data_IF_342351921402
#
_entry.id   IF_342351921402
#
_cell.length_a   1.000
_cell.length_b   1.000
_cell.length_c   1.000
_cell.angle_alpha   90.00
_cell.angle_beta   90.00
_cell.angle_gamma   90.00
#
_symmetry.space_group_name_H-M   'P 1'
#
loop_
_entity.id
_entity.type
_entity.pdbx_description
1 polymer ?
#
# COMPACT_ATOMS: atom_id res chain seq x y z
N UNK A 1 12.01 -16.88 -50.98
CA UNK A 1 11.46 -16.20 -49.77
C UNK A 1 12.63 -15.78 -49.44
N UNK A 2 12.84 -14.15 -49.46
CA UNK A 2 14.31 -13.61 -49.50
C UNK A 2 15.04 -13.38 -48.10
N UNK A 3 15.98 -13.54 -48.13
CA UNK A 3 17.10 -13.10 -46.31
C UNK A 3 16.74 -11.74 -46.46
N UNK A 4 15.88 -11.27 -47.24
CA UNK A 4 15.99 -9.44 -46.56
C UNK A 4 14.43 -9.53 -45.75
N UNK A 5 13.51 -10.57 -46.66
CA UNK A 5 12.48 -10.57 -45.47
C UNK A 5 12.42 -11.27 -43.94
N UNK A 6 13.72 -12.17 -43.79
CA UNK A 6 13.43 -12.84 -42.83
C UNK A 6 14.51 -11.46 -41.64
N UNK A 7 15.52 -10.97 -42.29
CA UNK A 7 15.88 -10.12 -41.91
C UNK A 7 15.05 -8.79 -41.04
N UNK A 8 13.99 -8.11 -42.10
CA UNK A 8 13.29 -7.44 -41.71
C UNK A 8 12.09 -7.75 -40.88
N UNK A 9 12.19 -8.63 -40.83
CA UNK A 9 10.91 -9.27 -39.64
C UNK A 9 11.78 -9.67 -37.81
N UNK A 10 13.04 -10.67 -38.17
CA UNK A 10 13.88 -10.29 -37.13
C UNK A 10 14.28 -9.08 -36.39
N UNK A 11 14.55 -7.78 -37.19
CA UNK A 11 14.57 -6.40 -36.88
C UNK A 11 13.47 -5.86 -36.18
N UNK A 12 12.39 -6.31 -36.76
CA UNK A 12 11.07 -5.78 -36.11
C UNK A 12 10.55 -5.97 -34.86
N UNK A 13 10.95 -7.99 -34.87
CA UNK A 13 10.79 -8.50 -33.22
C UNK A 13 11.84 -8.05 -32.31
N UNK A 14 12.55 -7.76 -32.78
CA UNK A 14 13.98 -7.21 -31.95
C UNK A 14 13.64 -5.52 -31.31
N UNK A 15 12.79 -4.76 -32.29
CA UNK A 15 12.54 -3.45 -31.92
C UNK A 15 11.07 -3.57 -31.14
N UNK A 16 10.43 -4.69 -31.24
CA UNK A 16 9.35 -4.34 -30.51
C UNK A 16 9.72 -5.03 -28.62
N UNK A 17 10.86 -5.47 -28.59
CA UNK A 17 11.39 -6.95 -27.60
C UNK A 17 11.89 -5.30 -26.90
N UNK A 18 12.83 -4.58 -27.87
CA UNK A 18 13.06 -3.60 -26.97
C UNK A 18 12.74 -2.38 -26.18
N UNK A 19 11.60 -2.20 -26.93
CA UNK A 19 10.82 -1.26 -26.79
C UNK A 19 9.84 -1.39 -25.54
N UNK A 20 9.47 -2.96 -25.53
CA UNK A 20 8.84 -3.58 -24.92
C UNK A 20 9.54 -3.64 -23.24
N UNK A 21 10.96 -4.10 -23.73
CA UNK A 21 11.89 -3.76 -22.18
C UNK A 21 12.33 -2.63 -21.76
N UNK A 22 11.94 -1.33 -22.39
CA UNK A 22 12.35 0.06 -22.01
C UNK A 22 11.35 0.50 -21.38
N UNK A 23 9.64 0.33 -22.09
CA UNK A 23 8.28 0.41 -20.98
C UNK A 23 8.41 -0.37 -19.75
N UNK A 24 8.99 -1.63 -19.48
CA UNK A 24 9.67 -2.29 -18.54
C UNK A 24 10.18 -1.50 -17.19
N UNK A 25 11.07 -1.21 -17.99
CA UNK A 25 11.85 -0.48 -16.66
C UNK A 25 11.55 0.53 -16.83
N UNK A 26 10.67 1.95 -17.41
CA UNK A 26 9.87 2.79 -17.20
C UNK A 26 9.09 2.51 -16.25
N UNK A 27 8.27 1.78 -16.27
CA UNK A 27 7.34 1.51 -15.31
C UNK A 27 7.56 0.43 -14.02
N UNK A 28 8.98 0.50 -13.95
CA UNK A 28 9.47 -0.17 -12.78
C UNK A 28 10.01 0.60 -11.90
N UNK A 29 10.74 1.59 -12.64
CA UNK A 29 11.71 2.94 -11.96
C UNK A 29 10.26 3.99 -11.47
N UNK A 30 9.36 3.91 -12.12
CA UNK A 30 8.00 4.76 -11.47
C UNK A 30 7.51 4.23 -10.39
N UNK A 31 7.80 2.67 -10.73
CA UNK A 31 6.65 1.80 -9.27
C UNK A 31 7.73 2.04 -8.50
N UNK A 32 8.86 1.99 -8.35
CA UNK A 32 9.79 2.24 -7.26
C UNK A 32 9.70 3.47 -6.66
N UNK A 33 9.56 4.41 -7.61
CA UNK A 33 9.37 5.95 -7.48
C UNK A 33 8.21 6.51 -6.22
N UNK A 34 6.73 5.73 -7.04
CA UNK A 34 5.68 5.83 -6.06
C UNK A 34 6.08 5.09 -4.76
N UNK A 35 6.10 3.79 -4.28
CA UNK A 35 6.74 2.81 -3.46
C UNK A 35 7.29 3.70 -2.32
N UNK A 36 8.72 4.23 -3.12
CA UNK A 36 8.99 5.11 -2.20
C UNK A 36 8.62 6.28 -1.35
N UNK A 37 7.74 6.93 -2.01
CA UNK A 37 7.08 8.12 -1.72
C UNK A 37 5.69 7.45 -0.72
N UNK A 38 5.32 6.24 -1.01
CA UNK A 38 4.46 5.26 0.23
C UNK A 38 3.24 5.38 -0.42
N UNK A 39 3.08 5.75 -1.82
CA UNK A 39 1.94 5.59 -2.77
C UNK A 39 1.90 4.40 -3.27
N UNK A 40 0.70 3.62 -3.93
CA UNK A 40 0.55 2.89 -4.61
C UNK A 40 0.69 2.99 -5.89
N UNK A 41 1.21 2.36 -6.67
CA UNK A 41 1.21 2.62 -8.23
C UNK A 41 0.54 1.26 -8.76
N UNK A 42 -0.70 1.70 -9.56
CA UNK A 42 -1.59 0.78 -10.55
C UNK A 42 -0.81 -0.34 -11.24
N UNK A 43 0.27 -0.22 -11.36
CA UNK A 43 1.45 -1.45 -12.42
C UNK A 43 1.75 -2.85 -11.25
N UNK A 44 1.16 -2.36 -10.08
CA UNK A 44 1.51 -3.41 -8.92
C UNK A 44 0.99 -4.67 -9.42
N UNK A 45 -0.72 -4.34 -9.09
CA UNK A 45 -1.86 -5.02 -8.72
C UNK A 45 -2.79 -4.15 -9.74
N UNK A 46 -3.50 -5.35 -10.85
CA UNK A 46 -4.71 -4.45 -11.64
C UNK A 46 -6.06 -4.70 -10.89
N UNK A 47 -6.78 -4.00 -11.19
CA UNK A 47 -8.33 -3.74 -10.69
C UNK A 47 -9.06 -5.39 -10.18
N UNK A 48 -8.86 -5.80 -11.67
CA UNK A 48 -9.00 -7.69 -11.38
C UNK A 48 -8.50 -8.05 -10.17
N UNK A 49 -7.19 -8.63 -10.60
CA UNK A 49 -6.08 -9.05 -9.41
C UNK A 49 -6.64 -8.84 -8.16
N UNK A 50 -6.87 -7.32 -7.67
CA UNK A 50 -7.23 -7.08 -6.64
C UNK A 50 -8.40 -7.71 -6.06
N UNK A 51 -9.74 -7.39 -7.12
CA UNK A 51 -10.55 -8.46 -7.12
C UNK A 51 -11.14 -9.43 -6.44
N UNK A 52 -9.99 -10.45 -7.27
CA UNK A 52 -9.58 -11.77 -6.87
C UNK A 52 -9.25 -12.14 -5.63
N UNK A 53 -7.94 -11.06 -5.41
CA UNK A 53 -7.63 -11.43 -3.92
C UNK A 53 -8.69 -10.76 -2.59
N UNK A 54 -9.27 -9.58 -2.88
CA UNK A 54 -10.28 -9.39 -1.92
C UNK A 54 -11.45 -10.53 -2.40
N UNK A 55 -11.74 -11.07 -3.01
CA UNK A 55 -12.90 -12.14 -3.02
C UNK A 55 -12.29 -13.35 -1.82
N UNK A 56 -11.34 -13.61 -1.75
CA UNK A 56 -10.42 -14.67 -1.65
C UNK A 56 -10.46 -14.29 -0.18
N UNK A 57 -9.48 -13.44 0.52
CA UNK A 57 -9.82 -12.68 1.87
C UNK A 57 -11.64 -12.62 2.51
N UNK A 58 -12.25 -11.87 1.62
CA UNK A 58 -13.85 -11.83 2.34
C UNK A 58 -14.08 -13.64 2.64
N UNK A 59 -13.75 -14.14 1.96
CA UNK A 59 -14.07 -15.88 2.35
C UNK A 59 -13.21 -16.30 3.74
N UNK A 60 -12.67 -15.93 4.19
CA UNK A 60 -11.42 -16.22 4.97
C UNK A 60 -11.75 -14.70 6.53
N UNK A 61 -12.69 -13.87 6.38
CA UNK A 61 -12.45 -12.88 7.54
C UNK A 61 -14.03 -13.50 8.53
N UNK A 62 -13.66 -12.64 9.65
CA UNK A 62 -14.08 -13.68 10.98
C UNK A 62 -15.55 -12.84 10.61
N UNK A 63 -16.15 -12.80 11.78
CA UNK A 63 -17.49 -11.94 12.00
C UNK A 63 -17.55 -10.45 12.63
N UNK A 64 -16.14 -10.21 13.01
CA UNK A 64 -16.33 -9.04 13.52
C UNK A 64 -15.48 -7.90 12.68
N UNK A 65 -14.70 -9.03 11.56
CA UNK A 65 -13.92 -8.09 10.58
C UNK A 65 -14.59 -7.75 9.20
N UNK A 66 -14.70 -6.49 8.52
CA UNK A 66 -15.32 -6.18 6.74
C UNK A 66 -13.91 -5.81 6.43
N UNK A 67 -14.50 -5.66 5.17
CA UNK A 67 -13.86 -4.83 3.68
C UNK A 67 -14.11 -3.49 4.06
N UNK A 68 -13.37 -2.66 4.44
CA UNK A 68 -13.81 -1.04 3.95
C UNK A 68 -14.64 -0.43 2.84
N UNK A 69 -15.13 -1.31 1.92
CA UNK A 69 -16.01 -1.37 1.08
C UNK A 69 -17.56 -2.12 1.13
N UNK A 70 -18.61 -1.69 0.89
CA UNK A 70 -19.68 -2.75 0.66
C UNK A 70 -19.72 -3.63 -0.46
N UNK A 71 -19.32 -2.91 -1.13
CA UNK A 71 -19.43 -3.49 -2.93
C UNK A 71 -17.74 -3.37 -3.86
N UNK A 72 -17.37 -4.93 -4.18
CA UNK A 72 -16.08 -5.24 -4.25
C UNK A 72 -16.25 -4.99 -6.00
N UNK A 73 -17.24 -4.83 -6.68
CA UNK A 73 -17.44 -5.05 -8.50
C UNK A 73 -17.39 -3.31 -8.66
N UNK A 74 -17.64 -2.83 -7.49
CA UNK A 74 -17.91 -1.12 -8.09
C UNK A 74 -17.44 -0.03 -7.24
N UNK A 75 -16.74 -0.73 -6.25
CA UNK A 75 -15.53 -0.05 -5.30
C UNK A 75 -14.05 -0.37 -5.42
N UNK A 76 -13.70 -0.96 -5.94
CA UNK A 76 -12.47 -1.24 -6.51
C UNK A 76 -11.27 -0.45 -6.14
N UNK A 77 -11.57 1.01 -6.70
CA UNK A 77 -10.84 2.05 -7.22
C UNK A 77 -11.32 2.93 -5.70
N UNK A 78 -11.70 3.03 -4.80
CA UNK A 78 -11.45 3.31 -3.24
C UNK A 78 -10.43 2.81 -2.59
N UNK A 79 -10.52 1.34 -2.93
CA UNK A 79 -9.33 0.96 -2.19
C UNK A 79 -8.15 1.32 -2.31
N UNK A 80 -7.90 1.36 -3.73
CA UNK A 80 -6.37 2.01 -3.95
C UNK A 80 -6.07 2.82 -3.40
N UNK A 81 -6.58 3.60 -3.09
CA UNK A 81 -5.93 4.91 -1.80
C UNK A 81 -5.70 4.42 -0.15
N UNK A 82 -6.15 2.96 -0.21
CA UNK A 82 -6.16 3.01 1.30
C UNK A 82 -5.08 1.76 1.65
N UNK A 83 -4.72 1.10 0.44
CA UNK A 83 -3.45 0.33 0.09
C UNK A 83 -1.85 1.13 0.75
N UNK A 84 -1.22 0.07 0.80
CA UNK A 84 0.10 0.54 1.52
C UNK A 84 1.17 -0.49 1.50
N UNK A 85 2.24 -0.18 0.24
CA UNK A 85 2.84 -0.45 -0.32
C UNK A 85 4.78 -0.38 0.75
N UNK A 86 5.12 -1.43 0.58
CA UNK A 86 6.68 -1.32 1.10
C UNK A 86 7.72 -2.55 -0.49
N UNK A 87 8.42 -1.98 -0.28
CA UNK A 87 9.37 -2.85 -1.51
C UNK A 87 10.61 -2.95 -0.42
N UNK A 88 10.94 -4.29 -0.63
CA UNK A 88 12.11 -4.73 -0.32
C UNK A 88 13.04 -5.15 -1.23
N UNK A 89 14.23 -4.97 -1.22
CA UNK A 89 15.27 -5.42 -2.34
C UNK A 89 16.38 -6.39 -1.32
N UNK A 90 16.13 -7.59 -2.59
CA UNK A 90 16.72 -8.89 -2.02
C UNK A 90 17.96 -9.17 -3.12
N UNK A 91 19.11 -10.36 -3.03
CA UNK A 91 20.22 -10.09 -3.99
C UNK A 91 19.68 -10.59 -5.29
N UNK A 92 18.35 -11.36 -5.74
CA UNK A 92 18.13 -11.70 -6.75
C UNK A 92 16.43 -11.14 -7.02
N UNK A 93 15.83 -11.02 -5.87
CA UNK A 93 14.28 -10.40 -6.13
C UNK A 93 13.69 -9.05 -5.72
N UNK A 94 12.90 -8.52 -6.26
CA UNK A 94 12.32 -7.79 -5.33
C UNK A 94 10.92 -7.42 -4.93
N UNK A 95 10.61 -7.93 -4.04
CA UNK A 95 9.30 -7.67 -3.06
C UNK A 95 8.46 -6.85 -2.93
N UNK A 96 7.45 -6.64 -2.93
CA UNK A 96 6.34 -5.94 -2.90
C UNK A 96 5.51 -6.44 -1.75
N UNK A 97 5.14 -5.63 -0.54
CA UNK A 97 4.45 -6.29 0.72
C UNK A 97 3.32 -5.35 0.54
N UNK A 98 2.24 -5.98 -0.12
CA UNK A 98 1.05 -4.87 -0.15
C UNK A 98 -0.16 -4.79 1.06
N UNK A 99 0.01 -3.68 2.11
CA UNK A 99 -0.85 -3.77 3.38
C UNK A 99 -2.00 -3.26 3.15
N UNK A 100 -3.16 -4.28 3.04
CA UNK A 100 -4.81 -3.72 3.05
C UNK A 100 -4.76 -3.96 4.35
N UNK A 101 -5.63 -2.53 4.95
CA UNK A 101 -6.35 -2.04 6.32
C UNK A 101 -7.77 -2.83 5.76
N UNK A 102 -7.74 -3.88 7.47
CA UNK A 102 -9.20 -4.41 7.56
C UNK A 102 -9.85 -3.75 8.69
N UNK A 103 -11.26 -3.77 8.18
CA UNK A 103 -11.97 -2.52 9.50
C UNK A 103 -12.73 -3.69 10.30
N UNK A 104 -13.00 -3.00 11.59
CA UNK A 104 -14.17 -3.86 12.86
C UNK A 104 -15.17 -3.09 12.37
N UNK A 105 -16.12 -4.04 12.13
CA UNK A 105 -17.71 -3.95 12.36
C UNK A 105 -17.90 -2.60 13.21
N UNK A 106 -17.37 -2.51 14.11
CA UNK A 106 -17.68 -1.43 15.01
C UNK A 106 -17.85 -0.19 14.46
N UNK A 107 -19.04 0.43 14.34
CA UNK A 107 -19.01 1.82 14.12
C UNK A 107 -19.41 2.66 15.04
N UNK A 108 -18.60 3.27 15.43
CA UNK A 108 -18.54 4.72 16.71
C UNK A 108 -19.11 6.06 15.95
N UNK A 109 -20.25 6.73 16.56
CA UNK A 109 -20.70 7.99 16.37
C UNK A 109 -19.46 9.03 16.82
N UNK A 110 -19.04 9.68 16.24
CA UNK A 110 -18.12 10.48 16.37
C UNK A 110 -19.23 11.74 17.18
N UNK A 111 -18.87 12.44 18.38
CA UNK A 111 -19.61 13.67 18.99
C UNK A 111 -18.83 14.39 19.24
N UNK A 112 -18.99 16.00 19.43
CA UNK A 112 -17.72 17.48 19.35
C UNK A 112 -18.46 17.75 20.70
N UNK A 113 -18.09 17.65 21.85
CA UNK A 113 -18.36 17.95 22.99
C UNK A 113 -18.09 19.67 23.10
N UNK A 114 -19.56 20.31 23.03
CA UNK A 114 -19.07 21.85 23.00
C UNK A 114 -20.32 22.11 24.66
N UNK A 115 -18.82 22.72 25.61
CA UNK A 115 -19.58 23.28 27.05
C UNK A 115 -20.64 24.32 26.81
N UNK A 116 -21.64 24.62 27.42
CA UNK A 116 -22.59 25.76 27.31
C UNK A 116 -21.97 26.53 28.47
N UNK A 117 -21.67 27.68 28.49
CA UNK A 117 -21.31 28.35 30.06
C UNK A 117 -22.50 28.67 30.60
N UNK A 118 -22.49 28.93 32.14
CA UNK A 118 -24.07 29.57 33.02
C UNK A 118 -23.26 30.12 33.53
N UNK A 119 -24.34 31.11 33.72
CA UNK A 119 -23.39 32.98 34.52
C UNK A 119 -23.95 32.48 35.85
N UNK A 120 -23.12 32.43 36.49
CA UNK A 120 -23.43 32.33 38.11
C UNK A 120 -23.29 33.90 38.62
N UNK A 121 -22.33 34.65 38.51
CA UNK A 121 -22.33 36.06 39.10
C UNK A 121 -22.13 37.28 37.75
N UNK A 122 -22.63 38.43 38.20
CA UNK A 122 -22.24 39.46 36.89
C UNK A 122 -21.12 39.51 36.41
N UNK A 123 -21.13 38.94 35.25
CA UNK A 123 -20.09 39.29 34.64
C UNK A 123 -18.99 37.34 34.34
N UNK A 124 -19.40 37.20 35.55
CA UNK A 124 -18.81 35.29 35.42
C UNK A 124 -19.45 34.25 35.26
N UNK A 125 -18.93 33.77 34.35
CA UNK A 125 -19.63 32.57 33.31
C UNK A 125 -18.61 31.04 34.18
N UNK A 126 -19.20 30.33 34.64
CA UNK A 126 -18.66 29.04 34.69
C UNK A 126 -19.25 27.88 33.36
N UNK A 127 -17.91 27.13 33.21
CA UNK A 127 -18.06 26.19 32.59
C UNK A 127 -17.46 24.74 33.06
N UNK A 128 -18.23 23.69 32.18
CA UNK A 128 -17.06 22.56 32.97
C UNK A 128 -16.01 21.97 31.93
N UNK A 129 -15.07 21.15 32.51
CA UNK A 129 -14.00 20.46 31.64
C UNK A 129 -14.73 19.55 31.13
N UNK A 130 -14.83 19.22 29.79
CA UNK A 130 -15.15 18.29 29.38
C UNK A 130 -14.06 17.04 29.06
N UNK A 131 -14.73 15.64 28.81
CA UNK A 131 -13.90 14.95 29.13
C UNK A 131 -12.62 14.71 27.87
N UNK A 132 -13.30 14.99 27.07
CA UNK A 132 -12.02 14.93 25.04
C UNK A 132 -12.78 16.19 24.60
N UNK A 133 -12.27 17.03 23.44
CA UNK A 133 -12.73 17.57 22.28
C UNK A 133 -13.64 16.57 22.06
N UNK A 134 -13.64 15.66 21.60
CA UNK A 134 -14.63 14.62 21.19
C UNK A 134 -14.25 13.26 21.40
N UNK A 135 -15.32 12.48 20.88
CA UNK A 135 -16.20 11.64 22.04
C UNK A 135 -16.37 10.93 21.15
N UNK A 136 -15.82 9.67 20.62
CA UNK A 136 -16.71 8.39 19.02
C UNK A 136 -17.56 7.52 20.75
N UNK A 137 -18.80 7.69 20.28
CA UNK A 137 -19.47 6.30 21.03
C UNK A 137 -20.56 5.55 20.38
N UNK A 138 -20.27 4.25 20.71
CA UNK A 138 -21.22 3.20 20.31
C UNK A 138 -22.24 2.76 20.94
N UNK A 139 -22.95 2.75 20.75
CA UNK A 139 -24.43 2.80 21.81
C UNK A 139 -25.03 0.90 21.91
N UNK A 140 -24.51 0.34 20.97
CA UNK A 140 -24.38 -1.06 20.59
C UNK A 140 -23.73 -2.14 21.68
N UNK A 141 -22.37 -1.27 21.83
CA UNK A 141 -21.62 -1.98 22.81
C UNK A 141 -21.24 -1.55 24.10
N UNK A 142 -22.47 -0.33 24.57
CA UNK A 142 -21.94 0.69 25.73
C UNK A 142 -20.65 0.89 25.67
N UNK A 143 -20.03 1.42 24.81
CA UNK A 143 -18.72 1.95 24.79
C UNK A 143 -18.57 3.16 24.31
N UNK A 144 -16.98 3.77 24.45
CA UNK A 144 -16.54 5.69 24.54
C UNK A 144 -15.53 5.59 23.87
N UNK A 145 -15.28 6.31 23.06
CA UNK A 145 -13.85 6.35 22.92
C UNK A 145 -13.13 7.65 23.29
N UNK A 146 -12.16 8.22 23.80
CA UNK A 146 -11.93 9.99 23.88
C UNK A 146 -10.78 9.82 22.39
N UNK A 147 -11.05 11.59 21.97
CA UNK A 147 -10.82 12.01 20.65
C UNK A 147 -9.96 13.26 20.59
N UNK A 148 -9.15 13.26 20.27
CA UNK A 148 -8.42 14.32 20.29
C UNK A 148 -8.62 15.00 18.95
N UNK A 149 -8.31 16.31 18.16
CA UNK A 149 -8.31 16.93 17.01
C UNK A 149 -6.55 16.20 16.62
N UNK A 150 -5.73 16.00 17.49
CA UNK A 150 -4.40 15.82 16.92
C UNK A 150 -4.71 13.76 16.01
N UNK A 151 -5.84 12.79 16.80
CA UNK A 151 -5.32 11.76 16.41
C UNK A 151 -6.87 11.98 15.62
N UNK A 152 -7.71 12.53 15.27
CA UNK A 152 -9.07 12.98 13.71
C UNK A 152 -8.09 12.95 12.48
N UNK A 153 -6.75 14.23 12.66
CA UNK A 153 -5.86 14.23 12.05
C UNK A 153 -4.93 12.89 11.16
N UNK A 154 -4.59 11.77 11.71
CA UNK A 154 -4.42 10.30 11.55
C UNK A 154 -5.50 9.82 10.95
N UNK A 155 -6.25 9.97 11.15
CA UNK A 155 -7.18 8.94 10.64
C UNK A 155 -7.71 9.72 8.88
N UNK A 156 -7.98 8.51 8.27
CA UNK A 156 -8.60 8.32 6.53
C UNK A 156 -9.37 9.11 6.58
N UNK A 157 -10.33 9.95 6.30
CA UNK A 157 -11.55 10.45 5.70
C UNK A 157 -11.93 10.19 4.36
N UNK A 158 -13.18 9.13 4.50
CA UNK A 158 -13.56 9.34 3.07
C UNK A 158 -15.71 9.41 3.37
N UNK A 159 -15.33 10.14 2.54
CA UNK A 159 -17.02 10.99 2.72
C UNK A 159 -17.71 11.30 4.22
N UNK A 160 -18.15 10.89 4.84
CA UNK A 160 -18.92 10.93 5.82
C UNK A 160 -18.55 9.82 7.19
N UNK A 161 -17.17 9.39 7.04
CA UNK A 161 -16.27 8.22 7.19
C UNK A 161 -15.03 8.40 7.90
N UNK A 162 -15.00 8.45 9.29
CA UNK A 162 -13.51 8.00 10.17
C UNK A 162 -12.87 6.80 9.85
N UNK A 163 -11.86 6.57 9.46
CA UNK A 163 -11.37 5.31 9.54
C UNK A 163 -9.77 5.57 10.49
N UNK A 164 -10.33 5.15 11.73
CA UNK A 164 -8.83 5.60 12.20
C UNK A 164 -8.45 4.21 13.15
N UNK A 165 -7.35 4.46 13.45
CA UNK A 165 -6.01 3.46 14.03
C UNK A 165 -6.91 3.66 16.02
N UNK A 166 -7.24 2.62 16.17
CA UNK A 166 -8.10 2.77 17.70
C UNK A 166 -6.41 2.37 18.22
N UNK A 167 -5.65 3.19 19.15
CA UNK A 167 -4.61 3.64 19.77
C UNK A 167 -4.72 3.27 21.43
N UNK A 168 -6.07 4.60 22.13
CA UNK A 168 -6.27 4.33 23.50
C UNK A 168 -7.43 3.41 23.30
N UNK A 169 -7.56 3.35 24.86
CA UNK A 169 -8.13 2.36 26.04
C UNK A 169 -9.97 2.84 25.09
N UNK A 170 -10.56 1.62 24.91
CA UNK A 170 -12.18 1.67 24.28
C UNK A 170 -12.85 1.64 25.94
N UNK A 171 -13.38 2.59 26.44
CA UNK A 171 -14.30 2.57 27.98
C UNK A 171 -15.72 1.85 27.96
N UNK A 172 -15.83 1.79 28.87
CA UNK A 172 -17.29 1.27 29.26
C UNK A 172 -18.22 2.51 29.74
N UNK A 173 -19.33 2.70 29.01
CA UNK A 173 -20.39 3.35 28.85
C UNK A 173 -21.28 3.14 29.92
N UNK A 174 -20.97 3.67 31.00
CA UNK A 174 -22.32 3.87 32.42
C UNK A 174 -23.30 4.44 32.31
N UNK A 175 -24.67 4.63 32.86
CA UNK A 175 -25.81 5.20 32.70
C UNK A 175 -25.27 6.62 33.83
N UNK A 176 -24.55 6.58 34.39
CA UNK A 176 -23.77 7.68 35.57
C UNK A 176 -22.43 8.28 35.16
N UNK A 177 -22.20 7.90 33.83
CA UNK A 177 -21.31 8.55 32.76
C UNK A 177 -20.95 9.97 32.55
N UNK A 178 -20.58 10.82 33.30
CA UNK A 178 -20.65 12.24 33.08
C UNK A 178 -19.41 12.82 31.70
N UNK A 179 -19.81 13.07 30.77
CA UNK A 179 -18.42 13.46 30.06
C UNK A 179 -18.04 14.04 29.99
N UNK A 180 -17.36 15.00 31.45
CA UNK A 180 -16.41 15.61 31.97
C UNK A 180 -15.13 15.26 32.63
N UNK A 181 -14.54 15.54 32.94
CA UNK A 181 -13.10 15.75 34.01
C UNK A 181 -13.58 15.57 35.06
N UNK A 182 -13.47 14.17 35.79
CA UNK A 182 -13.74 14.69 37.49
C UNK A 182 -12.58 15.41 38.02
N UNK A 183 -13.00 15.88 39.37
CA UNK A 183 -11.93 16.03 40.75
C UNK A 183 -12.05 14.71 41.43
N UNK A 184 -10.40 14.98 41.65
CA UNK A 184 -10.37 13.92 42.43
C UNK A 184 -10.74 13.99 44.14
N UNK A 185 -11.20 14.92 44.45
CA UNK A 185 -11.13 15.28 45.68
C UNK A 185 -12.56 15.21 45.88
N UNK A 186 -13.83 15.70 45.25
CA UNK A 186 -15.07 15.69 45.24
C UNK A 186 -15.90 15.02 44.67
N UNK A 187 -14.86 14.29 43.42
CA UNK A 187 -15.87 13.16 42.30
C UNK A 187 -17.12 14.28 41.77
N UNK A 188 -16.70 15.59 41.53
CA UNK A 188 -17.73 16.42 40.65
C UNK A 188 -17.25 16.88 39.64
N UNK A 189 -17.74 17.13 38.13
CA UNK A 189 -16.97 17.78 37.18
C UNK A 189 -16.18 18.76 37.80
N UNK A 190 -14.93 19.00 36.88
CA UNK A 190 -14.37 20.02 37.14
C UNK A 190 -14.81 21.35 36.33
N UNK A 191 -14.76 22.71 36.92
CA UNK A 191 -15.37 23.19 36.35
C UNK A 191 -14.27 24.73 36.33
N UNK A 192 -14.31 25.53 35.29
CA UNK A 192 -13.29 27.11 35.16
C UNK A 192 -14.12 27.76 35.02
N UNK A 193 -13.75 29.13 35.62
CA UNK A 193 -14.38 30.04 35.71
C UNK A 193 -13.90 31.26 34.93
N UNK A 194 -14.56 31.90 33.92
CA UNK A 194 -13.63 33.16 33.30
C UNK A 194 -14.63 34.27 32.95
N UNK A 195 -14.38 35.54 32.22
CA UNK A 195 -15.20 36.69 32.08
C UNK A 195 -16.02 36.00 30.71
N UNK A 196 -17.35 37.09 31.20
CA UNK A 196 -18.25 36.06 30.02
C UNK A 196 -18.27 36.90 28.59
N UNK A 197 -17.85 36.37 27.70
CA UNK A 197 -18.26 36.95 26.02
C UNK A 197 -19.39 36.42 25.57
N UNK A 198 -19.54 37.05 24.70
CA UNK A 198 -20.68 36.64 23.80
C UNK A 198 -19.74 35.35 22.66
N UNK A 199 -20.51 34.30 22.55
CA UNK A 199 -19.57 32.98 21.68
C UNK A 199 -20.68 32.97 20.76
N UNK A 200 -20.17 32.76 19.46
CA UNK A 200 -20.94 32.01 18.60
C UNK A 200 -20.19 30.87 17.96
N UNK A 201 -20.62 29.73 17.81
CA UNK A 201 -20.00 28.43 17.50
C UNK A 201 -20.76 27.97 16.14
N UNK A 202 -20.20 27.77 15.00
CA UNK A 202 -20.84 26.76 14.13
C UNK A 202 -20.90 25.69 14.48
N UNK A 203 -22.25 24.79 14.25
CA UNK A 203 -22.26 23.55 14.21
C UNK A 203 -21.80 22.82 12.90
N UNK A 204 -22.07 21.64 13.05
CA UNK A 204 -22.43 20.43 11.82
C UNK A 204 -22.98 20.99 10.37
N UNK A 205 -24.11 21.49 10.76
CA UNK A 205 -24.89 22.22 9.81
C UNK A 205 -24.15 23.25 9.15
N UNK A 206 -23.92 23.71 8.36
CA UNK A 206 -22.78 25.32 7.64
C UNK A 206 -23.72 26.36 7.84
N UNK A 207 -25.64 26.46 8.06
CA UNK A 207 -26.14 27.37 8.19
C UNK A 207 -26.84 27.50 9.83
N UNK A 208 -26.07 26.63 10.59
CA UNK A 208 -26.63 26.81 11.79
C UNK A 208 -25.51 26.95 13.06
N UNK A 209 -25.93 27.98 13.97
CA UNK A 209 -24.94 28.54 14.96
C UNK A 209 -25.30 27.95 16.07
N UNK A 210 -24.58 27.85 17.25
CA UNK A 210 -24.55 27.87 18.20
C UNK A 210 -24.37 29.16 19.49
N UNK A 211 -25.38 30.15 19.80
CA UNK A 211 -24.60 31.43 20.01
C UNK A 211 -24.84 31.06 22.52
N UNK A 212 -23.77 32.07 22.71
CA UNK A 212 -24.17 32.73 24.18
C UNK A 212 -24.31 33.90 23.95
N UNK A 213 -24.91 34.29 24.86
CA UNK A 213 -25.02 35.71 24.95
C UNK A 213 -25.09 36.20 26.76
N UNK A 214 -24.37 36.74 27.28
CA UNK A 214 -23.55 37.20 28.61
C UNK A 214 -25.15 38.03 28.91
N UNK A 215 -25.71 38.89 27.94
CA UNK A 215 -27.12 39.99 28.35
C UNK A 215 -27.86 39.57 27.19
N UNK A 216 -28.80 39.96 27.38
CA UNK A 216 -30.16 40.71 26.32
C UNK A 216 -29.20 41.27 24.54
N UNK A 217 -28.48 40.43 23.78
CA UNK A 217 -28.26 40.87 22.72
C UNK A 217 -29.04 40.75 21.26
N UNK A 218 -29.15 41.95 21.16
CA UNK A 218 -30.46 42.25 19.84
C UNK A 218 -29.62 41.71 18.33
N UNK A 219 -30.08 41.02 17.57
CA UNK A 219 -29.83 40.84 16.06
C UNK A 219 -30.79 41.45 15.29
N UNK A 220 -30.32 41.11 14.01
CA UNK A 220 -31.10 41.15 12.64
C UNK A 220 -30.96 40.33 11.57
N UNK A 221 -31.85 39.47 11.38
CA UNK A 221 -32.18 38.80 10.24
C UNK A 221 -32.45 39.24 9.05
N UNK A 222 -31.61 39.09 7.89
CA UNK A 222 -31.99 39.95 7.08
C UNK A 222 -31.73 38.51 5.99
N UNK A 223 -33.01 38.43 5.43
CA UNK A 223 -33.27 37.61 4.14
C UNK A 223 -34.04 38.73 2.95
N UNK A 224 -33.86 38.18 1.79
CA UNK A 224 -34.02 38.80 0.60
C UNK A 224 -35.17 40.73 0.45
N UNK A 225 -36.37 39.70 1.14
CA UNK A 225 -37.16 40.67 1.47
C UNK A 225 -37.60 41.18 2.81
N UNK A 226 -37.17 39.90 3.76
CA UNK A 226 -37.55 40.11 5.04
C UNK A 226 -36.81 40.82 5.96
N UNK A 227 -37.34 41.69 7.10
CA UNK A 227 -36.05 41.92 7.91
C UNK A 227 -36.45 41.15 9.48
N UNK A 228 -36.37 41.01 10.18
CA UNK A 228 -36.54 40.46 11.61
C UNK A 228 -35.70 40.48 12.76
N UNK A 229 -35.94 41.41 13.54
CA UNK A 229 -35.67 41.70 14.72
C UNK A 229 -35.66 40.76 15.75
N UNK A 230 -34.31 39.92 16.62
CA UNK A 230 -34.89 39.53 17.59
C UNK A 230 -33.93 39.98 19.02
N UNK A 231 -34.19 39.41 19.88
CA UNK A 231 -33.61 39.02 20.98
C UNK A 231 -33.19 37.94 21.81
N UNK A 232 -31.54 37.95 21.33
CA UNK A 232 -31.33 36.71 22.04
C UNK A 232 -30.77 36.81 23.32
N UNK A 233 -31.20 35.47 24.38
CA UNK A 233 -30.59 35.39 25.73
C UNK A 233 -29.96 34.49 26.10
N UNK A 234 -29.46 33.98 27.18
CA UNK A 234 -28.17 33.02 27.70
C UNK A 234 -28.03 31.94 26.42
N UNK A 235 -28.48 30.63 25.86
CA UNK A 235 -27.74 30.23 25.21
C UNK A 235 -28.87 29.74 24.46
N UNK A 236 -28.75 29.40 22.72
CA UNK A 236 -29.79 28.61 22.08
C UNK A 236 -28.90 28.42 20.63
N UNK A 237 -29.75 27.95 19.68
CA UNK A 237 -29.48 27.57 18.39
C UNK A 237 -30.03 28.48 17.14
N UNK A 238 -29.55 28.82 16.83
CA UNK A 238 -30.01 30.10 15.60
C UNK A 238 -29.59 29.54 13.92
N UNK A 239 -30.68 29.06 13.56
CA UNK A 239 -30.63 28.29 12.17
C UNK A 239 -31.23 29.67 10.93
N UNK A 240 -30.24 29.46 10.07
CA UNK A 240 -30.06 30.49 9.39
C UNK A 240 -31.28 29.83 7.49
N UNK A 241 -31.85 30.70 6.89
CA UNK A 241 -32.24 30.33 5.63
C UNK A 241 -31.33 30.47 4.80
N UNK A 242 -31.53 29.30 3.62
CA UNK A 242 -30.47 29.93 2.53
C UNK A 242 -30.36 31.16 1.92
N UNK A 243 -29.27 32.18 1.77
CA UNK A 243 -29.41 33.95 1.21
C UNK A 243 -29.69 34.47 2.32
N UNK A 244 -29.95 34.37 3.29
CA UNK A 244 -30.31 34.88 4.80
C UNK A 244 -28.93 35.59 5.61
N UNK A 245 -28.88 36.73 6.07
CA UNK A 245 -27.75 36.76 6.38
C UNK A 245 -28.45 37.38 7.97
N UNK A 246 -27.19 36.81 9.40
CA UNK A 246 -27.55 37.51 10.40
C UNK A 246 -26.69 38.62 10.79
N UNK A 247 -27.52 40.28 10.98
CA UNK A 247 -26.28 41.25 11.35
C UNK A 247 -26.19 41.66 12.86
N UNK A 248 -25.54 41.63 13.57
CA UNK A 248 -25.26 41.85 14.95
C UNK A 248 -25.07 43.13 14.74
N UNK A 249 -23.90 43.71 16.16
CA UNK A 249 -23.67 45.15 16.27
C UNK A 249 -22.22 45.22 15.89
N UNK A 250 -21.47 44.23 16.50
CA UNK A 250 -20.17 43.99 15.86
C UNK A 250 -19.97 42.65 14.52
N UNK A 251 -21.16 42.20 14.21
CA UNK A 251 -20.27 41.10 13.43
C UNK A 251 -21.59 41.05 12.29
N UNK A 252 -21.60 40.42 11.17
CA UNK A 252 -22.00 39.67 10.31
C UNK A 252 -21.91 38.17 10.06
N UNK A 253 -23.00 36.99 9.85
CA UNK A 253 -23.06 36.14 9.82
C UNK A 253 -23.72 35.65 8.69
N UNK A 254 -23.07 35.13 7.79
CA UNK A 254 -23.78 34.53 6.43
C UNK A 254 -24.38 32.62 6.50
N UNK A 255 -25.51 32.52 5.87
CA UNK A 255 -25.99 31.20 5.35
C UNK A 255 -24.98 30.49 4.71
N UNK A 256 -24.60 29.25 4.72
CA UNK A 256 -23.80 28.65 3.75
C UNK A 256 -24.92 28.44 2.11
N UNK A 257 -23.81 29.88 1.46
CA UNK A 257 -24.41 29.91 -0.09
C UNK A 257 -23.80 28.55 -0.98
N UNK A 258 -24.49 27.28 -1.21
CA UNK A 258 -23.83 26.81 -2.15
C UNK A 258 -23.90 27.27 -3.16
N UNK A 259 -23.15 27.80 -4.19
CA UNK A 259 -22.87 28.56 -5.44
C UNK A 259 -22.88 27.19 -6.23
N UNK A 260 -23.64 26.35 -6.63
CA UNK A 260 -23.24 25.60 -7.19
C UNK A 260 -22.76 26.56 -8.65
N UNK A 261 -22.15 26.60 -9.24
CA UNK A 261 -21.79 27.10 -10.38
C UNK A 261 -22.09 26.42 -11.66
N UNK A 262 -23.08 26.85 -11.89
CA UNK A 262 -23.55 26.24 -13.21
C UNK A 262 -22.67 26.94 -14.13
N UNK A 263 -21.34 25.86 -14.24
CA UNK A 263 -20.58 25.86 -15.49
C UNK A 263 -21.31 25.83 -16.52
N UNK A 264 -22.28 26.81 -17.13
CA UNK A 264 -22.92 26.60 -18.45
C UNK A 264 -21.43 26.63 -19.21
N UNK A 265 -20.96 25.94 -19.08
CA UNK A 265 -19.91 25.16 -20.40
C UNK A 265 -21.00 25.48 -21.85
N UNK A 266 -20.77 27.07 -22.26
CA UNK A 266 -21.56 27.04 -23.54
C UNK A 266 -20.73 26.22 -24.52
N UNK A 267 -21.55 25.37 -25.44
CA UNK A 267 -20.99 24.11 -26.11
C UNK A 267 -20.64 24.52 -27.41
N UNK A 268 -19.56 25.63 -27.35
CA UNK A 268 -18.76 25.71 -28.85
C UNK A 268 -17.34 25.63 -28.13
N UNK A 269 -16.89 23.59 -27.39
CA UNK A 269 -16.41 22.91 -28.22
C UNK A 269 -16.10 23.33 -29.83
N UNK A 270 -14.95 24.35 -30.09
CA UNK A 270 -14.47 24.42 -31.07
C UNK A 270 -13.42 23.21 -31.13
N UNK A 271 -13.83 22.35 -31.79
CA UNK A 271 -12.65 21.51 -32.21
C UNK A 271 -12.08 22.00 -32.91
N UNK A 272 -10.41 21.78 -32.43
CA UNK A 272 -9.88 22.14 -33.34
C UNK A 272 -9.72 21.20 -34.58
N UNK A 273 -9.73 21.51 -35.45
CA UNK A 273 -9.82 20.66 -36.68
C UNK A 273 -8.64 20.86 -37.02
N UNK A 274 -7.91 19.35 -37.10
CA UNK A 274 -6.71 19.07 -37.13
C UNK A 274 -6.23 19.16 -38.57
N UNK A 275 -6.43 20.43 -39.68
CA UNK A 275 -5.96 19.99 -41.00
C UNK A 275 -5.13 19.17 -41.47
N UNK A 276 -4.78 18.29 -42.12
CA UNK A 276 -4.35 17.06 -42.06
C UNK A 276 -2.48 17.86 -42.47
N UNK A 277 -1.48 17.72 -42.30
CA UNK A 277 -0.72 18.02 -41.81
C UNK A 277 0.52 17.62 -43.47
N UNK A 278 0.17 18.10 -44.23
CA UNK A 278 0.85 18.04 -45.36
C UNK A 278 1.42 19.41 -46.42
N UNK A 279 2.89 19.25 -45.71
CA UNK A 279 4.23 20.46 -46.54
C UNK A 279 4.40 21.33 -45.48
N UNK A 280 5.47 21.22 -45.13
CA UNK A 280 6.27 21.91 -45.46
C UNK A 280 6.22 23.47 -44.48
N UNK A 281 6.56 23.65 -43.36
CA UNK A 281 7.22 24.61 -42.66
C UNK A 281 8.73 24.42 -41.77
N UNK A 282 9.57 25.01 -42.24
CA UNK A 282 10.91 25.28 -41.63
C UNK A 282 11.07 26.09 -40.17
N UNK A 283 10.85 25.89 -39.12
CA UNK A 283 11.03 26.10 -37.69
C UNK A 283 12.34 27.49 -37.70
N UNK A 284 12.21 28.40 -38.33
CA UNK A 284 12.92 29.49 -37.80
C UNK A 284 12.69 30.01 -36.55
N UNK A 285 13.02 30.33 -35.42
CA UNK A 285 12.16 30.16 -34.18
C UNK A 285 12.64 31.98 -34.26
N UNK A 286 11.88 32.68 -33.66
CA UNK A 286 12.15 34.23 -33.34
C UNK A 286 12.82 34.38 -31.72
N UNK A 287 14.66 34.53 -31.74
CA UNK A 287 14.41 34.88 -30.38
C UNK A 287 13.64 36.73 -30.25
N UNK A 288 13.01 36.35 -29.23
CA UNK A 288 12.47 37.95 -28.86
C UNK A 288 13.87 38.25 -27.44
N UNK A 289 14.27 38.95 -27.76
CA UNK A 289 15.55 39.61 -26.65
C UNK A 289 14.76 39.79 -25.39
N UNK A 290 15.33 39.32 -24.48
CA UNK A 290 15.02 39.60 -22.93
C UNK A 290 16.30 40.89 -22.52
N UNK A 291 15.73 41.84 -22.05
CA UNK A 291 16.40 42.98 -21.06
C UNK A 291 18.11 42.16 -20.37
N UNK A 292 19.05 42.74 -20.33
CA UNK A 292 20.03 42.58 -19.93
C UNK A 292 20.13 42.90 -18.52
N UNK A 293 19.98 42.81 -17.33
CA UNK A 293 20.83 42.53 -16.05
C UNK A 293 20.45 41.47 -14.92
N UNK A 294 20.26 40.19 -15.18
CA UNK A 294 20.46 38.98 -14.21
C UNK A 294 21.69 38.42 -14.45
N UNK A 295 22.55 38.82 -13.08
CA UNK A 295 23.88 37.86 -12.98
C UNK A 295 23.93 36.78 -12.63
N UNK A 296 23.07 36.11 -12.68
CA UNK A 296 22.15 34.81 -12.14
C UNK A 296 22.54 33.69 -14.23
N UNK A 297 22.60 34.30 -15.20
CA UNK A 297 22.91 33.93 -16.75
C UNK A 297 24.20 33.04 -16.94
N UNK A 298 25.39 33.82 -16.04
CA UNK A 298 26.95 33.69 -16.18
C UNK A 298 27.09 32.08 -15.14
N UNK A 299 26.28 31.98 -14.27
CA UNK A 299 26.82 30.84 -13.27
C UNK A 299 25.84 29.81 -13.88
N UNK A 300 24.68 29.79 -14.60
CA UNK A 300 23.93 28.35 -15.42
C UNK A 300 24.42 28.32 -16.93
N UNK A 301 25.49 29.15 -17.29
CA UNK A 301 26.22 28.94 -18.25
C UNK A 301 27.30 28.13 -18.04
N UNK A 302 27.58 28.94 -16.97
CA UNK A 302 29.33 27.39 -16.44
C UNK A 302 28.42 26.09 -15.95
N UNK A 303 28.11 25.84 -15.41
CA UNK A 303 27.17 24.59 -15.25
C UNK A 303 26.84 24.13 -16.40
N UNK A 304 26.07 24.79 -16.97
CA UNK A 304 25.78 23.42 -18.48
C UNK A 304 27.37 23.48 -19.32
N UNK A 305 28.23 24.17 -19.48
CA UNK A 305 29.25 24.13 -20.03
C UNK A 305 29.86 23.06 -19.11
N UNK A 306 29.82 22.74 -17.99
CA UNK A 306 30.55 21.67 -16.87
C UNK A 306 30.15 20.52 -17.26
N UNK A 307 28.45 20.41 -17.27
CA UNK A 307 27.60 19.18 -17.67
C UNK A 307 27.56 18.92 -19.19
N UNK A 308 28.36 19.81 -20.45
CA UNK A 308 28.84 19.29 -21.36
C UNK A 308 29.90 18.79 -22.04
N UNK A 309 31.39 19.34 -20.75
CA UNK A 309 31.91 18.84 -20.42
C UNK A 309 32.53 17.05 -19.62
N UNK A 310 31.31 16.99 -18.99
CA UNK A 310 30.99 15.51 -17.89
C UNK A 310 30.46 15.01 -18.92
N UNK A 311 29.81 15.19 -20.15
CA UNK A 311 28.87 14.22 -20.89
C UNK A 311 30.13 13.50 -22.03
N UNK A 312 30.88 14.39 -22.58
CA UNK A 312 31.93 14.30 -23.26
C UNK A 312 33.08 13.46 -22.78
N UNK A 313 33.31 13.71 -21.35
CA UNK A 313 34.96 12.88 -20.81
C UNK A 313 33.77 11.92 -20.57
N UNK A 314 32.59 11.22 -20.26
CA UNK A 314 31.78 10.09 -20.06
C UNK A 314 31.44 9.57 -21.41
N UNK A 315 31.73 10.36 -22.65
CA UNK A 315 31.85 9.84 -23.85
C UNK A 315 33.08 9.35 -24.45
N UNK A 316 33.53 10.07 -24.38
CA UNK A 316 35.63 9.38 -23.97
C UNK A 316 36.06 8.04 -23.55
N UNK A 317 35.54 8.64 -22.17
CA UNK A 317 35.64 6.83 -21.10
C UNK A 317 34.83 5.85 -21.63
N UNK A 318 33.89 6.05 -22.14
CA UNK A 318 33.23 5.06 -22.79
C UNK A 318 33.52 4.34 -23.91
N UNK A 319 33.97 5.05 -24.75
CA UNK A 319 34.71 4.98 -26.18
C UNK A 319 35.89 4.13 -25.97
N UNK A 320 36.36 4.24 -24.51
CA UNK A 320 37.73 3.39 -24.38
C UNK A 320 37.32 2.49 -23.83
N UNK A 321 36.19 2.06 -23.09
CA UNK A 321 36.19 0.68 -22.73
C UNK A 321 35.36 -0.01 -23.50
N UNK A 322 35.17 0.40 -24.83
CA UNK A 322 35.06 -0.67 -25.83
C UNK A 322 36.02 -0.81 -26.77
N UNK A 323 37.27 -1.12 -26.55
CA UNK A 323 38.73 -2.10 -26.54
C UNK A 323 38.37 -2.97 -25.56
N UNK A 324 37.24 -4.09 -26.19
CA UNK A 324 37.30 -5.53 -25.18
C UNK A 324 38.42 -6.04 -24.76
N UNK A 325 37.86 -6.34 -23.53
CA UNK A 325 38.60 -7.63 -22.77
C UNK A 325 39.22 -8.21 -23.51
N UNK A 326 40.55 -8.56 -24.23
CA UNK A 326 40.77 -9.56 -24.73
C UNK A 326 40.92 -10.95 -23.86
N UNK A 327 40.67 -10.90 -22.70
CA UNK A 327 41.18 -11.69 -22.01
C UNK A 327 40.37 -12.51 -21.52
N UNK A 328 38.93 -12.65 -21.71
CA UNK A 328 38.53 -14.10 -21.73
C UNK A 328 38.15 -14.83 -22.77
N UNK A 329 38.81 -13.98 -24.03
CA UNK A 329 38.41 -15.11 -25.38
C UNK A 329 39.75 -15.47 -25.38
N UNK A 330 40.51 -15.58 -24.79
CA UNK A 330 42.11 -16.43 -24.57
C UNK A 330 41.84 -16.98 -23.67
N UNK A 331 41.51 -17.00 -22.64
CA UNK A 331 41.50 -17.78 -21.80
C UNK A 331 40.62 -19.16 -22.24
N UNK A 332 39.05 -19.10 -22.47
CA UNK A 332 38.08 -19.92 -23.24
C UNK A 332 38.95 -21.04 -24.55
N UNK A 333 40.01 -20.19 -25.24
CA UNK A 333 40.69 -20.53 -26.25
C UNK A 333 41.69 -21.60 -25.26
N UNK A 334 42.20 -21.40 -24.49
CA UNK A 334 43.85 -22.10 -23.93
C UNK A 334 42.88 -23.25 -23.54
N UNK A 335 41.38 -23.25 -22.49
CA UNK A 335 40.98 -24.55 -22.21
C UNK A 335 40.82 -25.18 -23.83
N UNK A 336 40.14 -24.90 -24.64
CA UNK A 336 39.91 -25.86 -25.66
C UNK A 336 41.06 -26.22 -26.44
N UNK A 337 42.41 -25.84 -26.28
CA UNK A 337 43.00 -26.46 -27.03
C UNK A 337 44.11 -27.24 -25.54
N UNK A 338 43.48 -27.31 -24.16
CA UNK A 338 44.66 -28.16 -23.24
C UNK A 338 43.54 -29.57 -23.42
N UNK A 339 41.85 -29.55 -23.69
CA UNK A 339 41.43 -30.32 -24.04
C UNK A 339 41.91 -31.32 -24.90
N UNK A 340 42.01 -30.74 -26.01
CA UNK A 340 42.34 -31.35 -26.93
C UNK A 340 44.12 -32.06 -27.33
N UNK A 341 44.73 -31.48 -26.74
CA UNK A 341 46.20 -32.03 -26.27
C UNK A 341 45.82 -32.89 -25.41
N UNK A 342 45.16 -33.32 -24.15
CA UNK A 342 44.46 -34.24 -23.50
C UNK A 342 44.18 -35.58 -24.15
N UNK A 343 43.04 -35.05 -24.79
CA UNK A 343 42.27 -36.43 -25.88
C UNK A 343 43.36 -36.59 -26.75
N UNK A 344 44.15 -35.91 -27.23
CA UNK A 344 45.16 -36.73 -28.10
C UNK A 344 46.48 -37.37 -27.67
N UNK A 345 46.52 -37.28 -25.91
CA UNK A 345 47.52 -37.92 -25.55
C UNK A 345 46.89 -39.21 -24.52
N UNK A 346 45.66 -39.01 -24.70
CA UNK A 346 44.56 -40.07 -24.39
C UNK A 346 44.69 -41.49 -25.70
N UNK A 347 44.38 -40.87 -26.51
CA UNK A 347 44.58 -41.64 -27.61
C UNK A 347 45.71 -42.17 -28.18
N UNK A 348 47.23 -41.57 -28.26
CA UNK A 348 48.50 -41.95 -28.30
C UNK A 348 48.96 -43.22 -26.88
N UNK A 349 48.03 -42.79 -25.70
CA UNK A 349 48.57 -44.04 -24.86
C UNK A 349 47.46 -44.95 -24.98
N UNK A 350 46.36 -45.11 -25.20
CA UNK A 350 45.56 -46.23 -25.72
C UNK A 350 46.32 -46.85 -26.67
N UNK A 351 46.79 -46.00 -28.28
CA UNK A 351 47.36 -46.96 -29.14
C UNK A 351 48.96 -47.51 -28.40
N UNK A 352 49.38 -46.70 -27.85
CA UNK A 352 50.95 -47.67 -27.24
C UNK A 352 50.56 -48.81 -26.81
N UNK A 353 49.62 -49.05 -25.85
CA UNK A 353 48.83 -49.68 -24.54
C UNK A 353 48.52 -51.08 -25.81
N UNK A 354 47.41 -50.78 -26.81
CA UNK A 354 47.00 -51.90 -27.84
C UNK A 354 48.54 -52.26 -28.30
N UNK A 355 49.71 -51.70 -28.87
CA UNK A 355 50.78 -51.95 -29.62
C UNK A 355 51.40 -53.12 -28.37
N UNK A 356 51.75 -52.62 -27.48
CA UNK A 356 52.58 -53.09 -26.32
C UNK A 356 51.76 -54.44 -26.25
N UNK A 357 50.50 -54.92 -25.85
CA UNK A 357 49.69 -56.30 -25.70
C UNK A 357 49.59 -57.17 -27.16
N UNK A 358 50.17 -56.41 -28.14
CA UNK A 358 50.06 -57.29 -29.32
C UNK A 358 51.82 -57.63 -29.64
N UNK A 359 52.67 -57.15 -28.62
CA UNK A 359 54.37 -57.81 -28.71
C UNK A 359 54.08 -58.32 -27.17
N UNK A 360 53.36 -59.70 -27.55
CA UNK A 360 53.91 -60.66 -25.80
C UNK A 360 54.63 -61.22 -26.89
N UNK A 361 55.93 -61.96 -26.47
CA UNK A 361 56.67 -62.93 -27.32
C UNK A 361 55.58 -64.21 -26.80
N UNK A 362 55.65 -65.30 -27.93
CA UNK A 362 55.95 -66.82 -27.49
C UNK A 362 56.34 -67.32 -26.86
N UNK A 363 56.28 -68.04 -26.45
CA UNK A 363 57.58 -69.46 -26.02
C UNK A 363 56.95 -70.47 -24.82
N UNK A 364 57.53 -71.87 -25.62
CA UNK A 364 56.06 -72.92 -25.38
C UNK A 364 56.60 -74.02 -24.59
N UNK A 365 56.18 -74.91 -24.40
CA UNK A 365 56.44 -76.58 -23.72
C UNK A 365 55.36 -76.49 -22.52
N UNK A 366 53.80 -77.24 -22.55
CA UNK A 366 54.12 -78.79 -22.49
C UNK A 366 53.66 -79.04 -20.83
N UNK A 367 53.07 -80.01 -20.30
CA UNK A 367 51.90 -80.56 -20.80
C UNK A 367 51.53 -81.56 -19.52
N UNK A 368 49.51 -81.19 -19.24
CA UNK A 368 48.96 -82.46 -18.98
C UNK A 368 47.91 -81.99 -18.21
N UNK A 369 46.35 -82.69 -19.06
CA UNK A 369 46.08 -83.95 -18.99
C UNK A 369 44.67 -84.17 -19.32
N UNK A 370 44.36 -84.80 -20.42
CA UNK A 370 43.13 -85.67 -20.72
C UNK A 370 41.84 -84.79 -21.71
N UNK A 371 41.25 -84.72 -22.69
CA UNK A 371 40.88 -85.46 -23.55
C UNK A 371 39.13 -85.90 -22.76
N UNK A 372 38.35 -85.40 -23.83
CA UNK A 372 37.94 -85.58 -24.67
C UNK A 372 36.21 -85.44 -24.94
N UNK A 373 36.19 -85.02 -26.53
CA UNK A 373 35.23 -85.08 -27.40
C UNK A 373 33.42 -84.67 -26.71
N UNK A 374 32.33 -84.67 -27.50
CA UNK A 374 32.04 -84.94 -29.27
C UNK A 374 31.03 -83.24 -29.06
N UNK A 375 31.60 -82.69 -30.45
CA UNK A 375 30.47 -82.41 -31.51
C UNK A 375 28.77 -81.92 -31.54
N UNK A 376 28.50 -81.58 -32.19
CA UNK A 376 28.53 -80.82 -33.74
C UNK A 376 27.55 -79.67 -33.37
N UNK A 377 27.83 -78.48 -34.48
CA UNK A 377 27.69 -78.46 -35.45
C UNK A 377 25.80 -78.04 -35.89
N UNK A 378 25.09 -76.94 -36.29
CA UNK A 378 24.89 -76.32 -37.18
C UNK A 378 24.39 -74.98 -37.66
N UNK A 379 24.63 -74.06 -38.80
CA UNK A 379 23.82 -73.33 -39.45
C UNK A 379 22.63 -71.81 -38.69
N UNK A 380 23.43 -70.70 -38.85
CA UNK A 380 22.94 -69.70 -40.15
C UNK A 380 21.60 -69.47 -40.78
N UNK A 381 21.70 -68.41 -40.18
CA UNK A 381 21.30 -67.19 -40.93
C UNK A 381 19.03 -67.22 -41.10
N UNK A 382 18.83 -66.03 -40.48
CA UNK A 382 18.03 -64.62 -41.55
C UNK A 382 16.64 -64.71 -40.95
N UNK A 383 16.38 -63.44 -40.41
CA UNK A 383 15.15 -62.27 -40.77
C UNK A 383 14.35 -62.19 -39.98
N UNK A 384 14.10 -61.30 -39.53
CA UNK A 384 12.96 -59.99 -39.53
C UNK A 384 11.54 -60.20 -39.02
N UNK A 385 11.72 -59.27 -38.19
CA UNK A 385 10.07 -58.09 -37.84
C UNK A 385 8.70 -58.72 -37.72
N UNK A 386 8.22 -58.02 -36.60
CA UNK A 386 7.51 -57.01 -36.48
C UNK A 386 6.67 -56.45 -35.55
N UNK A 387 6.49 -55.44 -35.23
CA UNK A 387 5.10 -54.88 -34.15
C UNK A 387 5.26 -54.93 -33.27
N UNK A 388 5.78 -53.26 -32.38
CA UNK A 388 4.55 -52.92 -31.34
C UNK A 388 3.15 -53.11 -30.97
N UNK A 389 2.51 -52.18 -30.23
CA UNK A 389 2.60 -51.84 -28.98
C UNK A 389 1.23 -51.81 -28.35
N UNK A 390 1.41 -51.09 -26.98
CA UNK A 390 -0.32 -50.58 -26.77
C UNK A 390 -0.70 -50.95 -25.04
N UNK A 391 -1.63 -50.03 -24.50
CA UNK A 391 -1.42 -48.64 -24.15
C UNK A 391 -2.60 -48.30 -22.88
N UNK A 392 -2.09 -47.48 -21.96
CA UNK A 392 -3.24 -47.15 -20.79
C UNK A 392 -3.81 -47.89 -20.01
N UNK A 393 -4.42 -47.08 -18.50
CA UNK A 393 -4.11 -45.45 -18.25
C UNK A 393 -5.26 -46.01 -16.38
N UNK A 394 -4.51 -44.80 -15.73
CA UNK A 394 -5.69 -44.37 -14.92
C UNK A 394 -5.99 -44.79 -13.49
N UNK A 395 -5.55 -43.85 -12.67
CA UNK A 395 -6.56 -43.46 -11.04
C UNK A 395 -6.84 -44.66 -10.21
N UNK A 396 -6.79 -44.25 -9.46
CA UNK A 396 -7.52 -43.41 -8.06
C UNK A 396 -7.05 -43.23 -6.77
N UNK A 397 -7.59 -42.15 -5.78
CA UNK A 397 -7.16 -42.04 -4.37
C UNK A 397 -7.93 -42.76 -3.58
N UNK A 398 -7.53 -42.72 -2.59
CA UNK A 398 -7.85 -42.34 -1.13
C UNK A 398 -8.47 -43.76 -0.14
N UNK A 399 -7.94 -43.21 1.26
CA UNK A 399 -8.46 -44.03 2.69
C UNK A 399 -7.49 -45.34 2.84
N UNK A 400 -7.13 -45.42 4.43
CA UNK A 400 -7.60 -44.73 5.23
C UNK A 400 -6.99 -44.94 6.60
N UNK A 401 -7.47 -44.67 7.94
CA UNK A 401 -6.81 -44.97 9.68
C UNK A 401 -5.69 -43.76 9.57
N UNK A 402 -5.97 -43.05 11.00
CA UNK A 402 -6.74 -43.29 12.25
C UNK A 402 -5.94 -44.03 13.39
N UNK A 403 -6.45 -43.31 14.74
CA UNK A 403 -6.05 -43.91 15.81
C UNK A 403 -4.24 -43.64 16.01
N UNK A 404 -4.28 -42.55 17.45
CA UNK A 404 -3.60 -42.54 19.06
C UNK A 404 -2.36 -42.41 19.32
N UNK A 405 -2.28 -41.59 20.21
CA UNK A 405 -1.21 -41.88 21.45
C UNK A 405 0.54 -41.94 21.45
N UNK A 406 0.75 -40.91 22.29
CA UNK A 406 1.72 -40.60 23.42
C UNK A 406 3.31 -40.53 22.99
N UNK A 407 3.58 -39.12 23.45
CA UNK A 407 4.74 -38.60 24.57
C UNK A 407 6.16 -38.53 24.64
N UNK A 408 6.67 -37.87 25.41
CA UNK A 408 8.27 -38.04 25.58
C UNK A 408 8.96 -36.91 24.50
N UNK A 409 9.85 -35.82 25.09
CA UNK A 409 10.01 -35.15 26.13
C UNK A 409 10.98 -33.13 26.16
N UNK A 410 10.19 -32.86 26.98
CA UNK A 410 11.01 -32.34 28.03
C UNK A 410 12.42 -31.29 27.69
N UNK A 411 12.62 -30.00 28.50
CA UNK A 411 13.46 -29.37 29.05
C UNK A 411 13.05 -28.10 29.06
N UNK A 412 12.84 -27.19 30.15
CA UNK A 412 13.87 -27.07 31.61
C UNK A 412 12.43 -26.07 32.12
N UNK A 413 12.92 -26.54 33.67
CA UNK A 413 12.27 -26.06 34.36
C UNK A 413 13.24 -24.46 35.10
N UNK A 414 12.35 -23.36 35.74
CA UNK A 414 12.88 -22.79 36.49
C UNK A 414 11.69 -21.63 37.74
N UNK A 415 11.02 -22.28 38.12
CA UNK A 415 10.04 -21.83 39.06
C UNK A 415 11.26 -20.32 39.83
N UNK A 416 9.97 -19.58 40.41
CA UNK A 416 9.95 -19.23 41.68
C UNK A 416 8.50 -18.13 41.90
N UNK A 417 8.37 -18.09 43.29
CA UNK A 417 6.79 -18.00 43.79
C UNK A 417 7.26 -16.54 44.49
N UNK A 418 5.91 -15.97 44.40
CA UNK A 418 5.42 -14.60 45.23
C UNK A 418 4.05 -14.98 46.08
N UNK A 419 4.29 -15.01 47.24
CA UNK A 419 3.33 -14.75 48.23
C UNK A 419 1.78 -14.65 48.16
N UNK A 420 0.76 -15.11 48.53
CA UNK A 420 -0.60 -14.22 49.11
C UNK A 420 -0.16 -13.65 50.42
N UNK A 421 -1.19 -12.40 50.48
CA UNK A 421 -1.49 -11.66 51.69
C UNK A 421 -3.03 -11.36 51.41
N UNK A 422 -3.78 -12.27 52.05
CA UNK A 422 -5.01 -11.93 52.09
C UNK A 422 -5.40 -11.03 53.27
N UNK A 423 -6.63 -9.96 53.37
CA UNK A 423 -7.04 -9.38 54.01
C UNK A 423 -8.56 -9.10 54.13
N UNK A 424 -9.50 -10.00 54.58
CA UNK A 424 -10.78 -9.91 54.44
C UNK A 424 -11.75 -8.88 55.34
N UNK A 425 -12.41 -7.74 54.43
CA UNK A 425 -13.32 -7.40 55.53
C UNK A 425 -14.75 -7.84 54.80
N UNK A 426 -15.78 -7.85 56.05
CA UNK A 426 -16.96 -8.39 55.82
C UNK A 426 -17.74 -7.62 55.35
N UNK A 427 -18.64 -8.08 55.39
CA UNK A 427 -20.20 -7.12 54.95
C UNK A 427 -20.97 -6.80 56.39
N UNK A 428 -21.93 -5.56 56.24
CA UNK A 428 -23.12 -5.78 57.29
C UNK A 428 -23.52 -3.95 57.21
N UNK A 429 -24.73 -3.91 57.20
CA UNK A 429 -25.65 -4.28 56.67
C UNK A 429 -26.83 -3.20 55.99
N UNK A 430 -27.68 -3.54 55.59
CA UNK A 430 -29.06 -2.50 54.83
C UNK A 430 -29.56 -1.79 55.87
N UNK A 431 -30.12 -0.40 55.40
CA UNK A 431 -31.39 0.12 56.41
C UNK A 431 -32.26 1.11 55.59
N UNK A 432 -33.36 0.20 55.71
CA UNK A 432 -34.33 0.76 55.31
C UNK A 432 -34.66 2.65 55.85
N UNK A 433 -35.02 3.17 54.49
CA UNK A 433 -36.11 4.61 55.74
C UNK A 433 -37.39 4.21 54.65
N UNK A 434 -38.66 4.29 55.10
CA UNK A 434 -39.33 5.12 54.76
C UNK A 434 -39.79 6.53 55.37
N UNK A 435 -40.36 7.01 54.40
CA UNK A 435 -41.40 8.33 53.67
C UNK A 435 -41.70 8.58 52.61
#
# INVERSE_FOLDING_TARGET
>A
MSMAQDFTMSSLIASNMLQNIKITQENLLETLTDIYHGQFNMHLLTAEQLREELHIISGHLTEDITLPIENIQQEVHKIYKLLKVKARMMQKYLIFEVIFPLLNRDKYKLYKIITIPHQVENNIETSIFPIAEYTAISLRKDTYLKITNKDLYLCLHEEDVYLCPIRQPIYHLSEDKNFCQLDQTTSRCRIYKTSCTNKWLPLNNPSQYLFHCCNTYDVKIICSDRVIGERLTKAGVISLDKGCLLKGQDFTLLSHQIYTHQIEMNKDLILPKIDPLNNIIKISIPLETFDENDTNLSDLNSSLHNLDRQIKDLKKNNVQLTTLSSHDIHHYAINYVLIGVAAVLAAVFVWRWRRRRRRAPISPDLELQSASSVSAVSARNQRKAYRKPSVFTVSASARNCDVDRQHMGNIGDVSCEIEKQNKACSPIPQRHFNI
#
